data_IF_976782917679
#
_entry.id   IF_976782917679
#
_cell.length_a   1.000
_cell.length_b   1.000
_cell.length_c   1.000
_cell.angle_alpha   90.00
_cell.angle_beta   90.00
_cell.angle_gamma   90.00
#
_symmetry.space_group_name_H-M   'P 1'
#
loop_
_entity.id
_entity.type
_entity.pdbx_description
1 polymer ?
#
# COMPACT_ATOMS: atom_id res chain seq x y z
N UNK A 1 -22.39 17.81 -61.51
CA UNK A 1 -22.94 19.09 -61.98
C UNK A 1 -24.77 19.10 -61.14
N UNK A 2 -25.11 18.85 -59.58
CA UNK A 2 -26.39 19.43 -59.58
C UNK A 2 -26.37 19.45 -57.90
N UNK A 3 -25.82 21.08 -57.52
CA UNK A 3 -26.41 21.56 -56.45
C UNK A 3 -27.79 21.41 -55.81
N UNK A 4 -28.14 20.44 -54.46
CA UNK A 4 -29.44 20.79 -53.74
C UNK A 4 -28.79 21.46 -52.64
N UNK A 5 -29.01 22.61 -52.79
CA UNK A 5 -29.20 23.77 -51.51
C UNK A 5 -30.54 23.17 -50.46
N UNK A 6 -30.30 22.54 -49.28
CA UNK A 6 -31.22 22.66 -48.90
C UNK A 6 -30.96 23.47 -47.12
N UNK A 7 -31.18 24.74 -47.11
CA UNK A 7 -31.71 26.04 -46.25
C UNK A 7 -32.04 24.96 -45.02
N UNK A 8 -31.22 24.51 -44.03
CA UNK A 8 -31.81 23.89 -42.84
C UNK A 8 -32.10 25.26 -42.02
N UNK A 9 -33.21 25.55 -41.04
CA UNK A 9 -33.48 26.37 -40.43
C UNK A 9 -32.43 26.57 -39.28
N UNK A 10 -32.67 27.79 -38.37
CA UNK A 10 -32.11 28.03 -37.43
C UNK A 10 -32.92 27.07 -36.70
N UNK A 11 -32.38 26.61 -35.47
CA UNK A 11 -33.35 25.74 -34.48
C UNK A 11 -33.12 24.00 -34.09
N UNK A 12 -32.31 23.44 -34.11
CA UNK A 12 -32.33 21.77 -33.48
C UNK A 12 -31.14 21.29 -32.86
N UNK A 13 -31.60 21.61 -31.73
CA UNK A 13 -30.69 20.38 -30.79
C UNK A 13 -30.49 19.25 -31.68
N UNK A 14 -29.58 18.94 -32.23
CA UNK A 14 -29.27 17.50 -32.98
C UNK A 14 -28.59 16.36 -31.74
N UNK A 15 -29.37 15.30 -31.11
CA UNK A 15 -28.78 14.72 -30.25
C UNK A 15 -28.36 13.49 -31.07
N UNK A 16 -26.63 13.34 -31.30
CA UNK A 16 -26.09 11.88 -32.18
C UNK A 16 -26.29 10.89 -30.93
N UNK A 17 -26.63 9.78 -31.25
CA UNK A 17 -26.71 8.54 -30.90
C UNK A 17 -25.10 7.70 -31.56
N UNK A 18 -24.01 7.18 -30.86
CA UNK A 18 -22.96 6.62 -31.69
C UNK A 18 -22.79 5.16 -30.66
N UNK A 19 -23.45 4.58 -30.90
CA UNK A 19 -22.79 2.85 -30.31
C UNK A 19 -21.53 2.77 -31.07
N UNK A 20 -20.75 2.37 -29.92
CA UNK A 20 -19.06 1.57 -30.02
C UNK A 20 -17.88 2.37 -31.06
N UNK A 21 -17.55 3.63 -31.18
CA UNK A 21 -16.45 3.87 -31.48
C UNK A 21 -15.69 5.30 -30.50
N UNK A 22 -14.34 5.21 -30.27
CA UNK A 22 -13.29 6.02 -29.66
C UNK A 22 -13.95 7.31 -30.41
N UNK A 23 -14.72 8.52 -30.07
CA UNK A 23 -15.50 9.56 -31.43
C UNK A 23 -14.57 10.99 -30.75
N UNK A 24 -13.54 11.76 -31.83
CA UNK A 24 -13.14 12.93 -31.74
C UNK A 24 -14.35 13.75 -32.61
N UNK A 25 -14.90 14.77 -31.44
CA UNK A 25 -16.38 15.22 -32.06
C UNK A 25 -15.62 16.75 -31.54
N UNK A 26 -15.57 17.94 -32.54
CA UNK A 26 -15.44 19.22 -32.68
C UNK A 26 -16.70 19.82 -33.05
N UNK A 27 -17.32 20.71 -32.40
CA UNK A 27 -18.56 21.24 -32.76
C UNK A 27 -18.27 23.28 -32.17
N UNK A 28 -18.44 23.90 -33.35
CA UNK A 28 -18.59 25.39 -32.97
C UNK A 28 -19.92 25.87 -32.04
N UNK A 29 -20.61 25.21 -31.90
CA UNK A 29 -22.11 24.93 -31.54
C UNK A 29 -22.64 24.23 -30.10
N UNK A 30 -23.18 24.08 -29.63
CA UNK A 30 -23.77 23.31 -28.43
C UNK A 30 -24.13 22.18 -28.82
N UNK A 31 -23.56 20.83 -28.18
CA UNK A 31 -22.82 19.92 -28.25
C UNK A 31 -24.25 18.69 -27.23
N UNK A 32 -24.71 17.95 -27.71
CA UNK A 32 -25.44 16.97 -26.90
C UNK A 32 -25.08 15.52 -27.27
N UNK A 33 -24.26 14.84 -26.73
CA UNK A 33 -23.41 13.42 -27.08
C UNK A 33 -23.38 12.50 -25.70
N UNK A 34 -23.65 11.13 -26.34
CA UNK A 34 -23.47 10.31 -25.33
C UNK A 34 -22.77 9.02 -25.92
N UNK A 35 -21.98 9.05 -24.94
CA UNK A 35 -20.74 7.60 -25.60
C UNK A 35 -20.92 6.57 -24.43
N UNK A 36 -20.71 5.25 -24.73
CA UNK A 36 -20.99 4.25 -23.47
C UNK A 36 -19.60 3.82 -23.32
N UNK A 37 -18.64 3.88 -23.84
CA UNK A 37 -16.99 3.63 -23.21
C UNK A 37 -16.31 5.26 -22.87
N UNK A 38 -15.57 5.15 -23.89
CA UNK A 38 -14.47 6.48 -24.22
C UNK A 38 -14.92 7.65 -24.91
N UNK A 39 -14.83 8.95 -24.22
CA UNK A 39 -15.59 10.34 -25.51
C UNK A 39 -14.03 11.45 -25.83
N UNK A 40 -13.90 11.61 -26.11
CA UNK A 40 -13.01 13.00 -26.69
C UNK A 40 -13.53 13.94 -27.38
N UNK A 41 -14.32 15.18 -26.69
CA UNK A 41 -14.93 16.43 -27.25
C UNK A 41 -14.45 17.35 -27.21
N UNK A 42 -14.78 18.31 -28.03
CA UNK A 42 -14.25 19.76 -28.07
C UNK A 42 -15.55 20.53 -28.10
N UNK A 43 -15.86 21.74 -27.43
CA UNK A 43 -17.32 22.61 -27.82
C UNK A 43 -17.38 23.99 -27.70
N UNK A 44 -17.16 24.83 -28.18
CA UNK A 44 -16.72 26.20 -27.97
C UNK A 44 -17.81 26.87 -26.95
N UNK A 45 -18.82 26.58 -26.95
CA UNK A 45 -20.20 27.30 -26.52
C UNK A 45 -20.69 26.49 -25.02
N UNK A 46 -21.97 25.68 -25.32
CA UNK A 46 -22.32 24.47 -24.31
C UNK A 46 -21.85 22.92 -24.71
N UNK A 47 -21.52 22.24 -23.94
CA UNK A 47 -21.31 20.62 -23.53
C UNK A 47 -22.49 20.09 -22.72
N UNK A 48 -23.19 19.28 -23.56
CA UNK A 48 -24.30 18.59 -22.57
C UNK A 48 -23.59 16.97 -22.69
N UNK A 49 -23.09 16.21 -22.33
CA UNK A 49 -22.69 15.14 -22.37
C UNK A 49 -22.89 13.82 -21.34
N UNK A 50 -22.82 12.47 -21.62
CA UNK A 50 -22.83 11.31 -20.78
C UNK A 50 -21.50 10.61 -21.58
N UNK A 51 -20.66 9.53 -20.70
CA UNK A 51 -19.98 8.50 -20.84
C UNK A 51 -19.85 7.66 -19.94
N UNK A 52 -19.45 6.79 -20.17
CA UNK A 52 -20.16 5.24 -18.93
C UNK A 52 -18.47 5.41 -18.49
N UNK A 53 -17.58 5.13 -19.05
CA UNK A 53 -16.08 4.88 -19.17
C UNK A 53 -14.89 5.70 -18.52
N UNK A 54 -14.90 6.87 -19.69
CA UNK A 54 -14.02 7.95 -20.16
C UNK A 54 -14.08 9.03 -20.52
N UNK A 55 -14.03 10.20 -19.86
CA UNK A 55 -14.53 11.57 -20.76
C UNK A 55 -13.34 12.16 -20.73
N UNK A 56 -12.94 12.58 -21.62
CA UNK A 56 -11.98 14.08 -22.09
C UNK A 56 -12.51 14.67 -22.47
N UNK A 57 -12.47 16.03 -22.16
CA UNK A 57 -13.32 17.45 -22.61
C UNK A 57 -12.83 18.43 -22.61
N UNK A 58 -12.87 19.20 -23.85
CA UNK A 58 -12.90 20.98 -23.50
C UNK A 58 -13.61 21.48 -24.01
N UNK A 59 -14.46 22.26 -22.93
CA UNK A 59 -15.55 23.42 -22.77
C UNK A 59 -14.98 24.80 -22.74
N UNK A 60 -15.51 25.97 -24.02
CA UNK A 60 -15.31 27.32 -23.56
C UNK A 60 -16.26 28.42 -22.86
N UNK A 61 -17.20 27.66 -22.04
CA UNK A 61 -18.36 28.52 -21.86
C UNK A 61 -19.25 27.63 -20.64
N UNK A 62 -19.97 26.81 -21.02
CA UNK A 62 -20.41 26.32 -20.32
C UNK A 62 -20.27 24.26 -20.38
N UNK A 63 -20.12 23.23 -19.62
CA UNK A 63 -20.55 21.96 -19.14
C UNK A 63 -21.26 21.77 -18.55
N UNK A 64 -22.32 20.67 -18.74
CA UNK A 64 -22.91 19.76 -18.14
C UNK A 64 -22.69 18.13 -18.21
N UNK A 65 -22.28 17.89 -17.59
CA UNK A 65 -21.52 16.57 -18.04
C UNK A 65 -21.80 15.34 -16.76
N UNK A 66 -22.20 13.93 -17.73
CA UNK A 66 -21.88 12.80 -16.50
C UNK A 66 -20.94 11.66 -16.52
N UNK A 67 -20.01 11.73 -15.73
CA UNK A 67 -18.72 10.42 -16.29
C UNK A 67 -18.71 9.49 -15.11
N UNK A 68 -18.87 8.04 -15.00
CA UNK A 68 -19.38 7.30 -14.15
C UNK A 68 -17.67 6.60 -13.70
N UNK A 69 -16.35 6.80 -14.42
CA UNK A 69 -15.29 6.05 -14.01
C UNK A 69 -14.29 7.19 -13.88
N UNK A 70 -14.17 8.17 -15.01
CA UNK A 70 -12.97 8.83 -15.14
C UNK A 70 -13.57 10.04 -15.51
N UNK A 71 -13.29 11.11 -15.34
CA UNK A 71 -13.06 12.71 -16.13
C UNK A 71 -12.13 13.43 -15.70
N UNK A 72 -11.82 13.99 -17.08
CA UNK A 72 -10.90 14.87 -17.37
C UNK A 72 -10.70 15.98 -18.03
N UNK A 73 -11.37 17.08 -17.65
CA UNK A 73 -11.18 18.46 -18.29
C UNK A 73 -10.70 19.52 -17.80
N UNK A 74 -11.07 20.52 -18.92
CA UNK A 74 -10.33 21.77 -19.66
C UNK A 74 -12.09 23.16 -19.51
N UNK A 75 -12.31 23.55 -18.57
CA UNK A 75 -13.36 24.43 -18.87
C UNK A 75 -12.46 26.04 -18.44
N UNK A 76 -13.14 26.85 -19.10
CA UNK A 76 -13.10 28.39 -19.44
C UNK A 76 -14.27 28.85 -18.95
N UNK A 77 -14.99 29.16 -18.23
CA UNK A 77 -16.16 29.84 -17.81
C UNK A 77 -16.26 29.04 -16.37
N UNK A 78 -18.21 28.64 -16.58
CA UNK A 78 -19.09 27.91 -15.71
C UNK A 78 -18.91 26.46 -15.82
N UNK A 79 -18.86 26.03 -14.94
CA UNK A 79 -18.97 24.36 -14.72
C UNK A 79 -20.08 23.72 -13.30
N UNK A 80 -21.36 23.27 -14.28
CA UNK A 80 -22.36 22.95 -13.38
C UNK A 80 -21.84 21.39 -13.46
N UNK A 81 -21.68 20.81 -12.31
CA UNK A 81 -21.68 19.56 -12.05
C UNK A 81 -22.56 18.60 -11.21
N UNK A 82 -23.49 17.35 -11.58
CA UNK A 82 -24.53 16.86 -10.28
C UNK A 82 -23.90 15.80 -9.97
N UNK A 83 -22.32 15.42 -9.48
CA UNK A 83 -22.15 14.07 -9.29
C UNK A 83 -20.74 13.87 -8.56
N UNK A 84 -20.66 15.08 -7.67
CA UNK A 84 -19.22 14.79 -6.51
C UNK A 84 -19.41 15.16 -4.78
N UNK A 85 -21.00 15.27 -4.92
CA UNK A 85 -20.86 15.67 -3.25
C UNK A 85 -21.51 14.86 -2.26
N UNK A 86 -22.10 13.58 -3.04
CA UNK A 86 -22.46 12.48 -2.63
C UNK A 86 -21.58 11.39 -2.63
N UNK A 87 -20.48 11.45 -3.70
CA UNK A 87 -19.51 10.17 -3.62
C UNK A 87 -18.77 10.25 -3.20
N UNK A 88 -18.01 11.56 -2.84
CA UNK A 88 -16.65 11.82 -2.00
C UNK A 88 -17.05 11.20 -0.84
N UNK A 89 -18.07 10.98 -0.32
CA UNK A 89 -18.37 10.15 1.45
C UNK A 89 -18.96 8.63 0.83
N UNK A 90 -18.71 8.11 -0.04
CA UNK A 90 -19.05 6.39 -0.27
C UNK A 90 -18.14 6.04 -1.39
N UNK A 91 -17.54 6.25 -2.11
CA UNK A 91 -15.74 5.42 -2.41
C UNK A 91 -15.04 5.87 -0.76
N UNK A 92 -15.07 4.82 -0.34
CA UNK A 92 -13.75 4.35 0.91
C UNK A 92 -12.95 3.84 -0.18
N UNK A 93 -12.17 5.10 -0.19
CA UNK A 93 -10.61 5.09 -0.18
C UNK A 93 -9.90 3.61 0.26
N UNK A 94 -9.86 2.43 -0.27
CA UNK A 94 -10.02 1.24 0.71
C UNK A 94 -8.21 1.15 1.15
N UNK A 95 -7.86 1.15 2.44
CA UNK A 95 -6.93 1.36 2.70
C UNK A 95 -6.18 -0.01 3.56
N UNK A 96 -4.73 0.32 3.17
CA UNK A 96 -4.35 -1.03 3.91
C UNK A 96 -4.41 -1.60 5.86
N UNK A 97 -4.98 -0.28 6.17
CA UNK A 97 -5.38 0.00 7.60
C UNK A 97 -6.63 -0.62 7.91
N UNK A 98 -7.45 -0.41 6.74
CA UNK A 98 -8.56 -1.20 7.11
C UNK A 98 -8.47 -2.67 7.21
N UNK A 99 -7.19 -3.80 7.25
CA UNK A 99 -6.89 -5.14 7.34
C UNK A 99 -5.71 -4.85 8.24
N UNK A 100 -5.09 -3.92 8.52
CA UNK A 100 -4.04 -4.05 10.10
C UNK A 100 -4.98 -3.30 11.41
N UNK A 101 -5.10 -4.23 12.26
CA UNK A 101 -5.72 -4.16 13.83
C UNK A 101 -4.61 -2.95 14.26
N UNK A 102 -3.19 -2.93 14.32
CA UNK A 102 -2.39 -2.32 15.02
C UNK A 102 -1.35 -2.09 14.34
N UNK A 103 -0.56 -1.19 14.50
CA UNK A 103 1.22 -0.70 14.31
C UNK A 103 1.84 -1.04 15.32
N UNK A 104 2.74 -1.86 15.64
CA UNK A 104 3.77 -2.22 16.32
C UNK A 104 5.40 -1.97 16.08
N UNK A 105 5.84 -0.87 16.49
CA UNK A 105 7.21 -0.39 16.24
C UNK A 105 8.06 -0.55 17.46
N UNK A 106 8.94 -1.60 17.20
CA UNK A 106 10.52 -1.44 18.49
C UNK A 106 11.14 -0.83 18.29
N UNK A 107 11.76 0.47 19.11
CA UNK A 107 12.38 1.24 19.31
C UNK A 107 13.34 1.44 20.62
N UNK A 108 14.58 1.31 20.80
CA UNK A 108 15.03 1.37 22.08
C UNK A 108 14.78 3.21 22.31
N UNK A 109 14.72 3.46 23.94
CA UNK A 109 14.02 4.24 24.36
C UNK A 109 14.92 6.11 23.96
N UNK A 110 15.98 5.80 24.24
CA UNK A 110 17.41 6.58 23.94
C UNK A 110 17.48 7.07 22.48
N UNK A 111 16.84 6.01 21.50
CA UNK A 111 17.13 6.41 19.90
C UNK A 111 16.26 7.37 19.39
N UNK A 112 16.30 8.38 19.89
CA UNK A 112 15.03 9.39 19.42
C UNK A 112 15.34 9.79 18.20
N UNK A 113 16.37 9.53 17.45
CA UNK A 113 16.27 9.86 15.55
C UNK A 113 15.88 8.17 15.18
N UNK A 114 15.86 7.25 15.37
CA UNK A 114 15.13 5.93 15.15
C UNK A 114 13.87 6.32 15.42
N UNK A 115 13.29 7.20 16.35
CA UNK A 115 11.80 6.67 16.96
C UNK A 115 11.38 7.92 15.54
N UNK A 116 12.21 8.85 15.56
CA UNK A 116 11.36 9.90 14.59
C UNK A 116 11.26 9.47 12.99
N UNK A 117 12.47 8.98 12.81
CA UNK A 117 12.55 7.97 11.15
C UNK A 117 11.18 7.39 11.17
N UNK A 118 11.20 6.35 12.18
CA UNK A 118 10.67 5.08 12.12
C UNK A 118 8.80 5.73 11.87
N UNK A 119 8.66 6.61 13.05
CA UNK A 119 7.67 7.52 12.77
C UNK A 119 6.77 8.21 11.57
N UNK A 120 8.10 8.59 10.95
CA UNK A 120 7.50 9.40 9.69
C UNK A 120 7.72 8.31 8.74
N UNK A 121 7.71 7.43 8.48
CA UNK A 121 7.44 6.49 8.00
C UNK A 121 6.31 5.93 8.09
N UNK A 122 5.63 5.67 9.26
CA UNK A 122 4.47 5.16 9.84
C UNK A 122 3.70 6.17 9.03
N UNK A 123 3.63 7.03 9.10
CA UNK A 123 2.82 8.73 9.08
C UNK A 123 2.28 8.12 7.72
N UNK A 124 2.85 7.68 6.79
CA UNK A 124 3.02 7.46 5.31
C UNK A 124 1.02 6.80 5.09
N UNK A 125 1.24 5.44 6.18
CA UNK A 125 0.07 4.80 6.12
C UNK A 125 -0.86 4.71 7.34
N UNK A 126 -0.29 5.20 8.63
CA UNK A 126 -1.49 5.89 9.41
C UNK A 126 -0.76 7.62 9.95
N UNK A 127 -1.20 8.12 9.22
CA UNK A 127 -1.06 10.03 9.90
C UNK A 127 -1.49 10.10 10.95
N UNK A 128 -2.24 9.69 11.40
CA UNK A 128 -3.17 10.27 12.47
C UNK A 128 -2.56 9.35 13.99
N UNK A 129 -1.47 8.34 14.15
CA UNK A 129 -0.84 7.25 14.41
C UNK A 129 -2.14 6.54 15.40
N UNK A 130 -3.42 6.85 14.78
CA UNK A 130 -4.32 6.03 15.53
C UNK A 130 -4.58 4.76 16.01
N UNK A 131 -3.55 3.99 15.27
CA UNK A 131 -3.09 2.30 15.52
C UNK A 131 -1.38 1.81 15.90
N UNK A 132 -1.03 3.05 16.30
CA UNK A 132 0.36 2.92 16.15
C UNK A 132 0.64 3.21 17.21
N UNK A 133 1.17 2.08 18.61
CA UNK A 133 2.01 1.55 19.71
C UNK A 133 3.56 1.63 19.37
N UNK A 134 4.02 2.25 20.35
CA UNK A 134 5.80 1.78 20.98
C UNK A 134 5.51 0.74 21.49
N UNK A 135 7.00 -0.01 21.12
CA UNK A 135 7.35 -0.84 22.15
C UNK A 135 8.67 -0.90 22.62
N UNK A 136 8.63 -0.41 23.81
CA UNK A 136 10.01 0.14 24.28
C UNK A 136 11.02 -1.48 24.11
N UNK A 137 11.68 -0.68 23.40
CA UNK A 137 13.03 -2.04 22.97
C UNK A 137 13.64 -2.99 24.27
N UNK A 138 14.43 -4.12 24.54
CA UNK A 138 14.82 -4.38 25.65
C UNK A 138 16.22 -4.29 24.78
N UNK A 139 17.33 -3.46 25.63
CA UNK A 139 18.29 -2.98 25.58
C UNK A 139 19.18 -4.32 26.33
N UNK A 140 20.29 -5.10 25.74
CA UNK A 140 21.31 -6.15 26.25
C UNK A 140 22.50 -5.32 25.90
N UNK A 141 23.51 -4.82 26.49
CA UNK A 141 24.73 -4.69 25.79
C UNK A 141 25.68 -5.63 25.36
N UNK A 142 25.18 -6.52 26.32
CA UNK A 142 26.12 -8.39 26.00
C UNK A 142 26.06 -8.94 25.09
N UNK A 143 24.69 -8.80 24.73
CA UNK A 143 24.19 -9.63 23.48
C UNK A 143 23.15 -8.51 22.72
N UNK A 144 23.22 -7.70 21.62
CA UNK A 144 22.19 -7.56 21.32
C UNK A 144 21.32 -8.22 20.46
N UNK A 145 21.46 -9.24 19.71
CA UNK A 145 20.53 -10.20 19.39
C UNK A 145 19.77 -11.15 20.01
N UNK A 146 20.18 -10.77 21.46
CA UNK A 146 18.94 -11.51 22.58
C UNK A 146 18.21 -10.42 22.70
N UNK A 147 18.56 -9.11 22.71
CA UNK A 147 17.47 -7.48 23.33
C UNK A 147 16.27 -7.67 22.05
N UNK A 148 16.94 -7.69 20.66
CA UNK A 148 16.32 -7.42 19.78
C UNK A 148 15.13 -8.92 19.46
N UNK A 149 15.77 -10.18 20.27
CA UNK A 149 14.62 -11.33 20.19
C UNK A 149 13.66 -11.26 21.54
N UNK A 150 13.89 -10.25 22.44
CA UNK A 150 13.04 -10.10 23.73
C UNK A 150 12.18 -8.89 23.18
N UNK A 151 12.51 -7.93 22.52
CA UNK A 151 11.62 -6.79 21.59
C UNK A 151 10.78 -7.18 21.00
N UNK A 152 11.13 -8.50 20.18
CA UNK A 152 9.92 -9.07 19.34
C UNK A 152 8.86 -10.02 20.07
N UNK A 153 9.49 -10.66 21.20
CA UNK A 153 8.33 -11.52 22.20
C UNK A 153 7.54 -9.92 22.85
N UNK A 154 8.19 -9.33 23.41
CA UNK A 154 7.18 -8.23 24.02
C UNK A 154 6.38 -8.18 23.28
N UNK A 155 6.48 -7.64 21.88
CA UNK A 155 5.52 -6.95 21.29
C UNK A 155 4.31 -8.02 20.81
N UNK A 156 4.49 -9.53 20.27
CA UNK A 156 3.84 -10.27 19.67
C UNK A 156 3.47 -10.39 21.76
N UNK A 157 3.41 -10.61 22.63
CA UNK A 157 2.98 -10.70 23.85
C UNK A 157 1.49 -9.33 23.80
N UNK A 158 2.14 -8.74 23.73
CA UNK A 158 1.28 -7.65 23.59
C UNK A 158 -0.10 -7.60 22.92
N UNK A 159 0.56 -8.22 21.49
CA UNK A 159 -0.49 -8.69 20.23
C UNK A 159 -1.40 -9.96 21.30
N UNK A 160 -0.98 -10.77 21.79
CA UNK A 160 -2.02 -11.77 22.39
C UNK A 160 -2.68 -10.93 23.52
N UNK A 161 -1.91 -10.17 24.02
CA UNK A 161 -3.12 -9.66 25.58
C UNK A 161 -4.29 -8.67 24.68
N UNK A 162 -4.10 -8.48 22.98
CA UNK A 162 -5.41 -7.61 22.73
C UNK A 162 -6.14 -8.12 21.60
N UNK A 163 -7.12 -9.34 22.54
CA UNK A 163 -7.49 -10.39 21.66
C UNK A 163 -8.76 -9.84 20.62
N UNK A 164 -8.84 -8.82 20.23
CA UNK A 164 -9.47 -7.56 19.08
C UNK A 164 -8.98 -7.85 17.78
N UNK A 165 -7.26 -7.27 17.98
CA UNK A 165 -6.67 -7.57 17.18
C UNK A 165 -6.12 -9.13 16.34
N UNK A 166 -6.73 -9.21 14.46
CA UNK A 166 -6.27 -10.19 13.98
C UNK A 166 -4.99 -9.92 13.25
N UNK A 167 -4.64 -9.06 13.07
CA UNK A 167 -3.40 -9.04 12.06
C UNK A 167 -3.18 -7.41 12.82
N UNK A 168 -1.96 -7.86 12.74
CA UNK A 168 -0.57 -6.39 13.27
C UNK A 168 0.69 -6.44 12.22
N UNK A 169 1.05 -5.20 12.24
CA UNK A 169 2.11 -4.51 11.23
C UNK A 169 2.96 -4.51 12.32
N UNK A 170 4.34 -5.59 12.53
CA UNK A 170 5.27 -5.21 13.10
C UNK A 170 6.78 -4.36 12.17
N UNK A 171 6.96 -3.42 12.95
CA UNK A 171 7.75 -2.39 12.34
C UNK A 171 9.27 -2.65 13.29
N UNK A 172 10.78 -2.88 12.29
CA UNK A 172 11.48 -1.95 13.58
C UNK A 172 12.21 -1.02 13.17
N UNK A 173 12.67 -0.09 14.27
CA UNK A 173 13.29 1.62 13.78
C UNK A 173 14.00 2.07 12.40
N UNK A 174 14.58 0.71 12.06
CA UNK A 174 14.92 1.42 10.61
C UNK A 174 14.29 0.81 9.56
N UNK A 175 13.11 0.30 9.68
CA UNK A 175 12.42 0.07 8.19
C UNK A 175 11.93 1.94 7.87
N UNK A 176 11.96 1.14 6.49
CA UNK A 176 11.79 2.23 5.18
C UNK A 176 11.05 2.37 4.21
N UNK A 177 9.88 2.54 3.74
CA UNK A 177 9.46 2.61 2.87
C UNK A 177 10.32 2.71 1.15
N UNK A 178 10.70 1.89 0.30
CA UNK A 178 10.75 2.19 -1.11
C UNK A 178 10.73 3.55 -1.65
N UNK A 179 9.43 3.82 -1.40
CA UNK A 179 8.40 4.97 -2.48
C UNK A 179 8.20 6.11 -1.49
N UNK A 180 8.27 7.08 -1.62
CA UNK A 180 7.60 8.15 -0.56
C UNK A 180 6.25 8.69 -1.34
N UNK A 181 5.77 8.16 -2.00
CA UNK A 181 4.21 7.81 -2.88
C UNK A 181 3.08 6.96 -1.74
N UNK A 182 2.40 7.94 -0.80
CA UNK A 182 1.95 6.78 -0.15
C UNK A 182 0.81 6.27 -0.53
N UNK A 183 -0.29 6.99 -1.96
CA UNK A 183 -1.14 6.03 -2.54
C UNK A 183 -0.47 4.47 -3.38
N UNK A 184 1.22 4.86 -3.58
CA UNK A 184 1.91 3.80 -4.08
C UNK A 184 2.02 2.84 -3.33
N UNK A 185 2.59 3.19 -1.75
CA UNK A 185 2.47 2.24 -0.73
C UNK A 185 1.59 1.48 -0.23
N UNK A 186 -0.14 2.03 -0.08
CA UNK A 186 -1.17 1.63 0.21
C UNK A 186 -1.38 0.66 -0.63
N UNK A 187 -1.28 1.14 -1.56
CA UNK A 187 -1.47 -0.02 -3.09
C UNK A 187 -0.92 -1.19 -3.23
N UNK A 188 0.32 -0.90 -2.65
CA UNK A 188 1.13 -2.55 -2.37
C UNK A 188 0.78 -3.28 -1.56
N UNK A 189 1.17 -2.78 -0.12
CA UNK A 189 0.38 -3.80 0.96
C UNK A 189 -0.75 -4.11 0.71
N UNK A 190 -2.07 -3.45 0.69
CA UNK A 190 -2.96 -3.61 0.16
C UNK A 190 -3.61 -4.73 -0.95
N UNK A 191 -2.82 -4.95 -1.99
CA UNK A 191 -2.80 -5.94 -2.71
C UNK A 191 -1.89 -7.20 -2.17
N UNK A 192 -1.24 -6.96 -1.16
CA UNK A 192 -0.86 -8.59 0.11
C UNK A 192 -1.89 -9.10 0.76
N UNK A 193 -2.25 -8.14 1.00
CA UNK A 193 -3.66 -8.10 1.63
C UNK A 193 -4.83 -9.26 1.13
N UNK A 194 -5.29 -8.42 0.15
CA UNK A 194 -6.45 -9.18 -0.92
C UNK A 194 -5.98 -10.07 -1.64
N UNK A 195 -5.28 -10.01 -2.02
CA UNK A 195 -4.46 -11.75 -2.92
C UNK A 195 -4.13 -12.98 -1.90
N UNK A 196 -3.65 -12.47 -0.98
CA UNK A 196 -3.05 -13.50 0.28
C UNK A 196 -4.37 -14.08 1.33
N UNK A 197 -5.30 -14.75 0.84
CA UNK A 197 -6.54 -14.49 1.89
C UNK A 197 -6.15 -15.10 3.03
N UNK A 198 -4.87 -16.47 2.87
CA UNK A 198 -4.71 -17.48 3.85
C UNK A 198 -3.47 -17.03 4.41
N UNK A 199 -2.92 -16.27 4.13
CA UNK A 199 -1.37 -15.69 4.98
C UNK A 199 -1.12 -15.88 6.49
N UNK A 200 0.08 -16.38 6.69
CA UNK A 200 0.54 -16.46 7.97
C UNK A 200 1.18 -15.08 8.40
N UNK A 201 1.97 -14.89 7.44
CA UNK A 201 3.40 -13.68 7.23
C UNK A 201 2.98 -13.01 5.90
N UNK A 202 3.13 -11.89 5.97
CA UNK A 202 3.43 -11.41 5.01
C UNK A 202 4.71 -10.56 4.69
N UNK A 203 5.94 -10.47 4.46
CA UNK A 203 7.03 -9.73 4.52
C UNK A 203 6.71 -8.46 3.65
N UNK A 204 7.44 -7.05 4.22
CA UNK A 204 7.57 -6.11 3.47
C UNK A 204 8.85 -5.72 2.99
N UNK A 205 9.69 -6.01 4.06
CA UNK A 205 11.09 -6.08 3.94
C UNK A 205 11.76 -7.41 3.83
N UNK A 206 12.59 -7.60 2.86
CA UNK A 206 13.17 -8.64 3.10
C UNK A 206 15.01 -8.47 2.94
N UNK A 207 15.43 -9.43 3.41
CA UNK A 207 17.07 -9.43 2.66
C UNK A 207 17.13 -10.40 1.34
N UNK A 208 18.06 -9.50 0.76
CA UNK A 208 17.54 -10.23 -0.82
C UNK A 208 18.76 -11.03 -1.16
N UNK A 209 20.15 -10.93 -0.69
CA UNK A 209 21.00 -11.78 -0.70
C UNK A 209 20.78 -13.01 -0.19
N UNK A 210 19.83 -13.46 0.97
CA UNK A 210 19.58 -14.73 1.28
C UNK A 210 17.99 -15.01 0.93
N UNK A 211 16.80 -14.47 0.36
CA UNK A 211 15.73 -14.76 -0.17
C UNK A 211 15.72 -15.92 -1.25
N UNK A 212 14.95 -17.04 -0.93
CA UNK A 212 14.57 -18.04 -1.44
C UNK A 212 12.93 -17.54 -1.63
N UNK A 213 12.45 -18.27 -2.76
CA UNK A 213 11.19 -17.72 -2.82
C UNK A 213 10.37 -19.18 -4.12
N UNK A 214 9.15 -19.62 -4.20
CA UNK A 214 8.67 -20.11 -5.24
C UNK A 214 7.42 -19.08 -5.91
N UNK A 215 7.06 -19.52 -7.14
CA UNK A 215 6.31 -18.46 -7.86
C UNK A 215 4.51 -18.81 -6.67
N UNK A 216 3.93 -18.20 -7.14
CA UNK A 216 2.69 -18.26 -6.70
C UNK A 216 1.88 -18.03 -7.89
N UNK A 217 0.02 -18.81 -7.84
CA UNK A 217 -0.67 -18.00 -9.22
C UNK A 217 -1.00 -16.71 -9.61
N UNK A 218 -0.26 -15.47 -8.76
CA UNK A 218 0.09 -13.95 -8.99
C UNK A 218 1.50 -13.98 -9.05
N UNK A 219 1.69 -13.36 -10.43
CA UNK A 219 3.31 -13.49 -11.11
C UNK A 219 3.95 -11.98 -10.00
N UNK A 220 2.81 -11.34 -9.13
CA UNK A 220 3.56 -10.11 -8.34
C UNK A 220 3.83 -10.36 -7.29
N UNK A 221 3.38 -11.64 -6.67
CA UNK A 221 3.40 -12.37 -5.31
C UNK A 221 4.35 -13.24 -5.53
N UNK A 222 5.37 -13.68 -4.62
CA UNK A 222 6.15 -14.75 -4.43
C UNK A 222 6.00 -15.34 -2.93
N UNK A 223 5.96 -17.11 -2.96
CA UNK A 223 5.99 -17.85 -1.31
C UNK A 223 7.24 -17.56 -1.31
N UNK A 224 7.51 -17.24 0.06
CA UNK A 224 8.84 -17.05 0.54
C UNK A 224 9.36 -18.69 1.50
N UNK A 225 10.47 -19.30 1.04
CA UNK A 225 10.95 -20.35 1.96
C UNK A 225 11.88 -20.22 2.90
N UNK A 226 12.80 -19.02 2.08
CA UNK A 226 13.67 -18.24 3.41
C UNK A 226 13.75 -16.97 2.74
N UNK A 227 14.08 -16.17 4.77
CA UNK A 227 14.85 -14.71 3.97
C UNK A 227 15.35 -14.21 5.56
N UNK A 228 15.83 -13.37 5.18
CA UNK A 228 16.04 -12.69 6.31
C UNK A 228 15.49 -10.90 6.68
N UNK A 229 16.27 -10.75 7.92
CA UNK A 229 15.37 -9.67 8.21
C UNK A 229 13.78 -9.30 8.94
N UNK A 230 13.75 -9.23 10.15
CA UNK A 230 13.01 -8.88 10.62
C UNK A 230 11.77 -7.25 10.77
N UNK A 231 12.57 -6.48 9.78
CA UNK A 231 12.27 -4.91 9.94
C UNK A 231 11.12 -4.60 9.68
N UNK A 232 10.10 -5.61 9.00
CA UNK A 232 8.83 -5.03 8.68
C UNK A 232 8.66 -6.14 7.99
N UNK A 233 6.68 -6.48 9.05
CA UNK A 233 6.02 -7.67 8.99
C UNK A 233 4.85 -7.45 9.39
N UNK A 234 3.19 -8.02 8.75
CA UNK A 234 2.14 -8.39 8.87
C UNK A 234 2.21 -10.05 9.34
N UNK A 235 1.72 -9.56 10.40
CA UNK A 235 1.23 -10.98 11.36
C UNK A 235 -0.31 -11.20 11.81
N UNK A 236 -0.79 -12.70 11.25
CA UNK A 236 -2.23 -13.07 11.60
C UNK A 236 -2.11 -13.67 13.26
N UNK A 237 -3.23 -13.68 13.77
CA UNK A 237 -3.74 -13.78 14.82
C UNK A 237 -3.36 -15.31 14.80
N UNK A 238 -3.90 -16.38 14.01
CA UNK A 238 -3.77 -17.19 14.40
C UNK A 238 -2.27 -18.21 14.40
N UNK A 239 -1.64 -17.54 13.44
CA UNK A 239 -0.10 -17.66 13.67
C UNK A 239 1.37 -17.07 14.98
N UNK A 240 0.33 -16.36 15.70
CA UNK A 240 1.42 -15.59 16.60
C UNK A 240 1.61 -16.54 17.67
N UNK A 241 0.96 -17.62 17.80
CA UNK A 241 1.11 -18.42 18.69
C UNK A 241 2.65 -19.49 18.32
N UNK A 242 2.30 -19.86 17.09
CA UNK A 242 3.65 -20.33 16.52
C UNK A 242 5.01 -19.64 16.21
N UNK A 243 4.89 -18.46 15.77
CA UNK A 243 5.96 -17.24 15.97
C UNK A 243 6.43 -17.18 17.14
N UNK A 244 5.76 -16.60 18.24
CA UNK A 244 6.10 -16.39 19.27
C UNK A 244 6.94 -17.85 20.32
N UNK A 245 6.40 -18.99 19.96
CA UNK A 245 7.45 -19.96 20.32
C UNK A 245 8.46 -20.42 19.97
N UNK A 246 8.59 -19.97 18.32
CA UNK A 246 9.72 -20.20 18.20
C UNK A 246 10.59 -19.23 18.37
N UNK A 247 10.31 -17.86 19.23
CA UNK A 247 11.17 -16.82 18.91
C UNK A 247 11.29 -16.69 20.86
N UNK A 248 10.58 -17.56 21.53
CA UNK A 248 11.15 -17.72 22.86
C UNK A 248 11.96 -18.93 22.53
N UNK A 249 12.25 -20.00 21.92
CA UNK A 249 13.04 -21.13 21.83
C UNK A 249 14.40 -20.40 21.11
N UNK A 250 14.34 -19.82 20.61
CA UNK A 250 16.07 -19.03 19.45
C UNK A 250 16.77 -18.32 20.88
N UNK A 251 15.23 -17.16 21.57
CA UNK A 251 16.41 -16.36 22.90
C UNK A 251 16.65 -17.00 23.99
N UNK A 252 16.21 -18.08 24.55
CA UNK A 252 16.44 -19.60 25.59
C UNK A 252 18.12 -20.09 24.38
N UNK A 253 17.88 -20.48 23.49
CA UNK A 253 19.44 -20.80 23.12
C UNK A 253 20.27 -19.69 23.10
N UNK A 254 20.29 -18.47 22.93
CA UNK A 254 20.94 -17.23 23.41
C UNK A 254 21.75 -17.33 24.99
N UNK A 255 20.48 -17.11 25.72
CA UNK A 255 20.41 -17.38 26.88
C UNK A 255 21.92 -18.28 27.46
N UNK A 256 21.02 -19.69 26.88
CA UNK A 256 22.21 -20.32 27.35
C UNK A 256 23.30 -20.75 27.00
N UNK A 257 23.33 -20.39 25.69
CA UNK A 257 25.04 -20.56 25.35
C UNK A 257 25.90 -19.06 24.28
N UNK A 258 25.38 -17.98 24.65
CA UNK A 258 25.71 -16.89 24.49
C UNK A 258 25.43 -16.33 23.04
N UNK A 259 26.05 -14.99 22.23
CA UNK A 259 25.16 -15.05 20.71
C UNK A 259 25.56 -15.87 19.77
N UNK A 260 25.16 -16.69 19.39
CA UNK A 260 25.36 -17.48 17.89
C UNK A 260 24.26 -16.81 17.04
N UNK A 261 24.73 -16.73 15.40
CA UNK A 261 24.25 -16.16 14.77
C UNK A 261 22.74 -17.00 13.95
N UNK A 262 23.00 -17.93 13.89
CA UNK A 262 21.82 -19.51 13.60
C UNK A 262 20.35 -19.10 14.97
N UNK A 263 21.03 -18.59 15.93
CA UNK A 263 19.96 -18.29 17.11
C UNK A 263 19.78 -17.09 16.99
N UNK A 264 20.32 -15.61 15.96
CA UNK A 264 19.21 -14.66 16.07
C UNK A 264 18.01 -14.94 14.96
N UNK A 265 16.99 -13.77 15.82
CA UNK A 265 15.70 -14.48 15.29
C UNK A 265 15.19 -14.83 13.95
N UNK A 266 15.93 -13.67 13.09
CA UNK A 266 15.93 -13.86 11.81
C UNK A 266 16.53 -14.52 10.96
N UNK A 267 17.41 -15.79 11.44
CA UNK A 267 17.74 -16.97 11.08
C UNK A 267 17.40 -17.63 11.49
N UNK A 268 16.80 -18.02 12.89
CA UNK A 268 15.90 -18.90 13.30
C UNK A 268 14.55 -19.01 12.88
N UNK A 269 13.96 -18.08 12.58
CA UNK A 269 12.54 -17.98 11.95
C UNK A 269 12.47 -18.50 10.57
N UNK A 270 13.86 -18.69 9.83
CA UNK A 270 13.67 -19.58 8.81
C UNK A 270 12.85 -21.25 8.54
N UNK A 271 13.01 -21.42 9.36
CA UNK A 271 12.67 -22.51 10.03
C UNK A 271 11.08 -22.87 9.51
N UNK A 272 10.53 -22.00 9.91
CA UNK A 272 9.10 -21.30 9.79
C UNK A 272 8.58 -20.98 8.64
N UNK A 273 9.21 -20.90 7.43
CA UNK A 273 9.20 -19.95 6.45
C UNK A 273 8.52 -21.52 5.15
N UNK A 274 8.95 -22.23 5.59
CA UNK A 274 8.82 -23.16 4.10
C UNK A 274 7.34 -24.45 4.83
N UNK A 275 7.01 -24.18 5.78
CA UNK A 275 5.91 -25.20 6.27
C UNK A 275 4.88 -23.55 6.50
N UNK A 276 5.02 -22.35 7.21
CA UNK A 276 3.88 -21.28 6.72
C UNK A 276 3.68 -21.02 5.56
N UNK A 277 2.44 -20.09 5.69
CA UNK A 277 1.96 -18.97 4.62
C UNK A 277 2.28 -17.86 4.60
N UNK A 278 3.84 -18.04 3.95
CA UNK A 278 5.00 -16.38 4.56
C UNK A 278 4.62 -16.29 2.65
N UNK A 279 4.59 -14.54 2.44
CA UNK A 279 4.69 -14.10 1.49
C UNK A 279 5.43 -12.74 1.16
N UNK A 280 5.23 -12.26 -0.13
CA UNK A 280 6.43 -11.02 -0.37
C UNK A 280 6.09 -10.66 -1.77
N UNK A 281 5.88 -9.33 -1.32
CA UNK A 281 5.76 -8.71 -3.58
C UNK A 281 7.30 -9.04 -4.13
N UNK A 282 6.80 -9.41 -4.96
CA UNK A 282 8.05 -9.05 -6.10
C UNK A 282 9.21 -8.36 -6.14
N UNK A 283 8.41 -7.27 -6.41
CA UNK A 283 9.37 -5.71 -6.53
C UNK A 283 9.20 -5.53 -4.51
N UNK A 284 10.51 -4.60 -4.15
CA UNK A 284 10.65 -4.47 -2.85
C UNK A 284 9.81 -2.98 -2.64
N UNK A 285 8.99 -3.22 -1.49
CA UNK A 285 8.62 -2.33 -1.09
C UNK A 285 9.01 -1.63 0.30
N UNK A 286 9.96 -2.12 0.90
CA UNK A 286 10.35 -1.16 1.90
C UNK A 286 11.91 -2.46 2.29
N UNK A 287 12.94 -1.83 2.92
CA UNK A 287 14.05 -1.62 3.58
C UNK A 287 14.55 -1.58 4.49
N UNK A 288 15.89 -1.89 5.09
CA UNK A 288 16.31 -1.26 6.08
C UNK A 288 17.89 0.06 5.99
N UNK A 289 17.37 1.22 6.60
CA UNK A 289 17.81 2.60 6.27
C UNK A 289 19.43 2.19 6.55
N UNK A 290 20.52 2.27 5.74
CA UNK A 290 21.79 2.52 6.59
C UNK A 290 22.15 3.16 7.64
N UNK A 291 21.88 3.07 8.61
CA UNK A 291 22.72 3.38 9.79
C UNK A 291 23.53 2.94 10.88
N UNK A 292 24.20 3.37 12.07
CA UNK A 292 24.76 2.90 13.20
C UNK A 292 24.04 2.05 14.19
N UNK A 293 24.12 0.20 13.94
CA UNK A 293 23.84 -0.84 14.92
C UNK A 293 23.99 -0.81 15.97
N UNK A 294 22.88 -0.47 17.25
CA UNK A 294 23.23 -0.76 18.37
C UNK A 294 23.67 -2.25 18.77
N UNK A 295 23.30 -3.16 17.83
CA UNK A 295 22.95 -4.93 17.93
C UNK A 295 24.38 -5.32 17.45
N UNK A 296 25.25 -4.77 16.89
CA UNK A 296 26.74 -4.96 16.15
C UNK A 296 27.89 -3.86 16.15
N UNK A 297 27.21 -3.06 17.25
CA UNK A 297 28.20 -1.66 17.17
C UNK A 297 28.85 -1.17 16.02
N UNK A 298 28.64 -0.93 14.96
CA UNK A 298 29.19 -1.08 13.82
C UNK A 298 28.20 -0.19 13.18
N UNK A 299 28.41 0.78 11.94
CA UNK A 299 27.97 1.57 11.07
C UNK A 299 27.70 0.27 9.91
N UNK A 300 26.24 0.58 9.73
CA UNK A 300 25.83 -0.42 8.43
C UNK A 300 25.51 0.65 7.48
N UNK A 301 25.97 0.39 5.69
CA UNK A 301 25.39 0.90 5.28
C UNK A 301 24.97 -0.83 4.23
N UNK A 302 23.75 -1.10 4.62
CA UNK A 302 22.99 -1.75 3.74
C UNK A 302 22.65 -1.50 2.28
N UNK A 303 23.27 -1.45 1.57
CA UNK A 303 23.49 -0.75 0.09
C UNK A 303 22.59 -1.83 -0.79
N UNK A 304 21.32 -1.67 -0.37
CA UNK A 304 19.76 -1.99 -0.58
C UNK A 304 19.98 -1.55 -2.29
#
# INVERSE_FOLDING_TARGET
>A
MSWIRKNVSKGDSQTKYAYNLSQHIKKNNPLNTTATNSLKTTATNSLNTTATNSLNTTATNSLNTTATNSLKTTVIGTLNTDTITKIKHQIKDDRCLDYIDAILYINLEHRKDRDEHCLNEIKKIDPTLSKTHRIDAVSNKSNGALGCSLSHIKALELFIKNPSWNNILMLEDDFTFVSDNIEDINKSILYLLKNMSQFDILLLGVGIDDLQTNTTEDDLILKVNSSQTTSGYIVTRRYVYTLLANYIKSSNKMKKYGKHTDWCLDQFWKRLMPIGNWYTLKDRIAYQYGNYSDIENVYHDYKC
#
